data_IF_887313205717
#
_entry.id   IF_887313205717
#
_cell.length_a   1.000
_cell.length_b   1.000
_cell.length_c   1.000
_cell.angle_alpha   90.00
_cell.angle_beta   90.00
_cell.angle_gamma   90.00
#
_symmetry.space_group_name_H-M   'P 1'
#
loop_
_entity.id
_entity.type
_entity.pdbx_description
1 polymer ?
#
# COMPACT_ATOMS: atom_id res chain seq x y z
N UNK A 1 -16.89 -3.82 -16.58
CA UNK A 1 -15.45 -3.13 -15.51
C UNK A 1 -15.60 -1.63 -15.88
N UNK A 2 -16.74 -1.20 -15.18
CA UNK A 2 -16.10 0.43 -14.72
C UNK A 2 -14.62 0.61 -14.06
N UNK A 3 -13.97 0.92 -14.57
CA UNK A 3 -12.48 1.87 -15.00
C UNK A 3 -12.53 2.79 -13.47
N UNK A 4 -12.92 2.19 -12.28
CA UNK A 4 -13.02 3.27 -10.95
C UNK A 4 -11.82 3.39 -11.15
N UNK A 5 -11.58 4.83 -11.21
CA UNK A 5 -9.95 5.74 -10.93
C UNK A 5 -9.53 5.26 -9.41
N UNK A 6 -8.37 4.19 -9.19
CA UNK A 6 -7.53 4.25 -8.39
C UNK A 6 -6.90 5.88 -7.46
N UNK A 7 -7.80 6.12 -6.46
CA UNK A 7 -7.28 7.84 -5.95
C UNK A 7 -5.97 7.01 -4.93
N UNK A 8 -6.03 5.84 -4.11
CA UNK A 8 -4.74 5.43 -2.96
C UNK A 8 -4.26 4.58 -3.57
N UNK A 9 -3.04 4.46 -3.83
CA UNK A 9 -1.54 3.92 -4.68
C UNK A 9 -0.65 3.38 -3.67
N UNK A 10 -0.71 1.69 -3.65
CA UNK A 10 0.66 1.42 -2.44
C UNK A 10 2.31 1.68 -2.96
N UNK A 11 2.89 2.08 -2.13
CA UNK A 11 4.07 2.42 -2.75
C UNK A 11 5.32 1.92 -1.78
N UNK A 12 5.77 1.24 -2.56
CA UNK A 12 6.87 0.30 -1.65
C UNK A 12 8.47 1.08 -1.89
N UNK A 13 9.25 1.11 -0.72
CA UNK A 13 10.07 1.71 -0.32
C UNK A 13 11.56 0.43 -0.46
N UNK A 14 12.15 0.91 -1.18
CA UNK A 14 14.02 -0.13 -1.49
C UNK A 14 14.98 0.19 -1.52
N UNK A 15 15.94 -0.16 -0.96
CA UNK A 15 17.12 0.23 -1.38
C UNK A 15 17.89 0.36 -2.33
N UNK A 16 17.88 -0.65 -3.37
CA UNK A 16 18.40 -0.36 -5.18
C UNK A 16 17.64 -0.79 -5.83
N UNK A 17 16.32 -1.50 -5.34
CA UNK A 17 15.91 -3.52 -5.57
C UNK A 17 14.45 -2.54 -6.46
N UNK A 18 14.28 -1.60 -6.48
CA UNK A 18 12.15 -1.40 -6.78
C UNK A 18 11.99 -1.87 -8.53
N UNK A 19 13.19 -1.63 -9.33
CA UNK A 19 13.02 -1.94 -10.57
C UNK A 19 12.74 -3.54 -10.89
N UNK A 20 14.19 -4.04 -10.36
CA UNK A 20 14.26 -5.50 -10.25
C UNK A 20 12.65 -6.44 -9.20
N UNK A 21 12.19 -5.74 -8.69
CA UNK A 21 10.79 -6.31 -8.03
C UNK A 21 9.96 -6.01 -8.44
N UNK A 22 9.60 -4.71 -9.24
CA UNK A 22 8.70 -4.80 -10.44
C UNK A 22 8.40 -5.30 -11.23
N UNK A 23 9.72 -5.56 -11.74
CA UNK A 23 9.48 -6.99 -12.90
C UNK A 23 9.14 -8.25 -12.42
N UNK A 24 9.85 -8.68 -11.13
CA UNK A 24 9.48 -9.78 -10.58
C UNK A 24 8.30 -9.87 -10.35
N UNK A 25 7.43 -9.45 -10.04
CA UNK A 25 5.76 -9.14 -9.76
C UNK A 25 5.51 -9.31 -10.70
N UNK A 26 5.62 -8.43 -11.60
CA UNK A 26 5.01 -8.41 -13.20
C UNK A 26 5.23 -10.04 -13.83
N UNK A 27 6.33 -10.76 -13.27
CA UNK A 27 6.40 -12.02 -13.64
C UNK A 27 5.72 -13.16 -13.07
N UNK A 28 5.51 -13.06 -11.91
CA UNK A 28 4.72 -13.69 -10.98
C UNK A 28 3.37 -13.89 -11.06
N UNK A 29 2.51 -12.35 -11.02
CA UNK A 29 1.41 -12.16 -11.24
C UNK A 29 0.58 -12.21 -12.63
N UNK A 30 -0.51 -13.08 -12.84
CA UNK A 30 -0.89 -12.95 -14.44
C UNK A 30 -1.40 -11.48 -14.82
N UNK A 31 -1.45 -11.04 -15.78
CA UNK A 31 -2.25 -9.79 -16.36
C UNK A 31 -1.56 -8.85 -15.68
N UNK A 32 -0.17 -8.79 -15.54
CA UNK A 32 0.71 -7.74 -14.57
C UNK A 32 1.86 -7.08 -15.63
N UNK A 33 1.96 -5.96 -15.36
CA UNK A 33 2.92 -5.24 -16.04
C UNK A 33 3.99 -3.89 -15.32
N UNK A 34 5.19 -3.70 -15.72
CA UNK A 34 5.66 -2.37 -15.77
C UNK A 34 5.35 -1.40 -16.21
N UNK A 35 4.77 -0.15 -16.27
CA UNK A 35 4.09 0.76 -16.91
C UNK A 35 5.07 1.78 -16.94
N UNK A 36 5.48 2.27 -15.86
CA UNK A 36 6.93 3.17 -16.45
C UNK A 36 7.78 2.99 -15.67
N UNK A 37 8.98 3.29 -15.70
CA UNK A 37 10.63 3.74 -14.96
C UNK A 37 10.81 5.09 -15.18
N UNK A 38 11.34 5.68 -14.07
CA UNK A 38 11.56 7.08 -14.50
C UNK A 38 12.82 7.16 -13.38
N UNK A 39 13.91 8.42 -13.48
CA UNK A 39 14.41 8.95 -12.49
C UNK A 39 14.96 9.99 -11.86
N UNK A 40 14.78 9.98 -10.25
CA UNK A 40 14.47 11.32 -9.36
C UNK A 40 16.29 11.70 -9.38
N UNK A 41 16.45 12.59 -10.01
CA UNK A 41 18.41 13.34 -9.67
C UNK A 41 18.19 14.25 -8.28
N UNK A 42 19.15 14.15 -8.03
CA UNK A 42 19.67 15.78 -6.84
C UNK A 42 18.43 15.32 -6.04
N UNK A 43 18.33 13.87 -5.22
CA UNK A 43 17.68 13.68 -4.15
C UNK A 43 18.42 13.80 -2.80
N UNK A 44 17.98 14.00 -1.82
CA UNK A 44 18.54 13.62 -0.63
C UNK A 44 19.23 12.15 -0.48
N UNK A 45 18.93 11.28 -1.43
CA UNK A 45 19.10 9.86 -1.48
C UNK A 45 20.15 9.79 -2.48
N UNK A 46 20.77 10.38 -3.58
CA UNK A 46 21.20 10.87 -4.56
C UNK A 46 19.96 10.13 -5.59
N UNK A 47 20.75 9.97 -6.39
CA UNK A 47 19.61 9.48 -7.91
C UNK A 47 18.44 7.80 -7.63
N UNK A 48 17.56 8.15 -7.85
CA UNK A 48 16.60 7.27 -7.57
C UNK A 48 15.93 7.29 -8.58
N UNK A 49 15.61 5.29 -8.52
CA UNK A 49 14.57 5.07 -9.67
C UNK A 49 13.29 4.96 -8.78
N UNK A 50 12.01 5.53 -9.59
CA UNK A 50 10.62 5.36 -9.29
C UNK A 50 10.40 4.87 -10.58
N UNK A 51 9.44 3.37 -10.48
CA UNK A 51 9.21 2.63 -10.85
C UNK A 51 7.26 2.63 -10.66
N UNK A 52 6.38 2.24 -12.03
CA UNK A 52 5.23 2.60 -12.18
C UNK A 52 4.74 0.90 -12.41
N UNK A 53 3.77 0.13 -12.29
CA UNK A 53 3.68 -1.08 -12.32
C UNK A 53 2.21 -1.28 -11.68
N UNK A 54 1.60 -2.09 -12.55
CA UNK A 54 0.00 -2.96 -12.65
C UNK A 54 0.21 -4.37 -11.93
N UNK A 55 -0.31 -4.70 -10.77
CA UNK A 55 -0.71 -6.25 -10.43
C UNK A 55 -2.06 -6.53 -10.82
N UNK A 56 -2.29 -7.46 -11.46
CA UNK A 56 -4.00 -7.43 -11.74
C UNK A 56 -4.57 -6.12 -11.93
N UNK A 57 -4.05 -5.51 -12.99
CA UNK A 57 -5.13 -3.80 -12.89
C UNK A 57 -4.88 -3.06 -11.82
N UNK A 58 -4.34 -3.08 -10.64
CA UNK A 58 -3.94 -2.43 -9.63
C UNK A 58 -2.57 -1.76 -9.65
N UNK A 59 -2.85 -0.45 -9.34
CA UNK A 59 -1.65 0.23 -10.05
C UNK A 59 -0.68 0.25 -8.22
N UNK A 60 0.33 -0.03 -8.84
CA UNK A 60 1.42 0.28 -7.43
C UNK A 60 2.98 1.40 -7.76
N UNK A 61 3.61 1.56 -7.00
CA UNK A 61 4.09 2.63 -6.98
C UNK A 61 5.92 1.91 -6.51
N UNK A 62 6.99 2.16 -6.91
CA UNK A 62 8.38 1.87 -6.18
C UNK A 62 9.13 2.73 -6.12
N UNK A 63 10.21 2.94 -4.89
CA UNK A 63 11.33 3.91 -5.33
C UNK A 63 12.68 2.69 -5.01
N UNK A 64 13.62 3.20 -5.51
CA UNK A 64 14.84 2.70 -5.26
C UNK A 64 15.59 3.87 -4.01
N UNK A 65 15.61 4.57 -3.12
CA UNK A 65 15.93 5.81 -2.36
C UNK A 65 16.71 5.61 -0.89
N UNK A 66 17.43 4.09 -0.79
CA UNK A 66 18.60 3.92 0.37
C UNK A 66 18.14 3.04 1.14
N UNK A 67 19.09 2.28 2.40
CA UNK A 67 18.62 1.22 3.27
C UNK A 67 17.89 2.00 4.35
N UNK A 68 17.13 2.86 3.86
CA UNK A 68 16.23 3.76 5.28
C UNK A 68 15.35 2.90 6.22
N UNK A 69 14.72 1.87 5.60
CA UNK A 69 13.27 1.52 5.52
C UNK A 69 13.28 -0.14 5.34
N UNK A 70 13.05 -1.07 6.24
CA UNK A 70 12.59 -2.74 5.84
C UNK A 70 11.48 -2.49 5.71
N UNK A 71 10.89 -3.01 4.50
CA UNK A 71 9.31 -3.79 4.36
C UNK A 71 9.32 -4.97 5.55
N UNK A 72 7.97 -5.05 5.91
CA UNK A 72 7.70 -5.72 6.69
C UNK A 72 6.45 -6.23 7.46
N UNK A 73 5.96 -7.17 7.59
CA UNK A 73 4.59 -7.84 7.56
C UNK A 73 3.80 -7.01 8.06
N UNK A 74 3.71 -5.74 9.04
CA UNK A 74 2.62 -4.77 9.27
C UNK A 74 1.93 -4.49 8.59
N UNK A 75 1.99 -4.35 6.77
CA UNK A 75 1.49 -3.91 5.64
C UNK A 75 1.81 -5.06 5.00
N UNK A 76 0.46 -6.18 4.50
CA UNK A 76 0.46 -6.71 3.39
C UNK A 76 -0.33 -6.57 2.36
N UNK A 77 -0.17 -7.57 1.10
CA UNK A 77 -1.26 -7.73 0.35
C UNK A 77 -2.14 -9.02 0.10
N UNK A 78 -3.62 -8.73 0.24
CA UNK A 78 -4.05 -9.66 0.43
C UNK A 78 -4.46 -10.27 -1.43
N UNK A 79 -4.18 -11.46 -1.83
CA UNK A 79 -4.13 -12.10 -3.13
C UNK A 79 -5.33 -12.94 -3.30
N UNK A 80 -6.81 -12.15 -4.30
CA UNK A 80 -7.85 -13.35 -3.97
C UNK A 80 -7.56 -14.27 -5.04
N UNK A 81 -7.75 -14.94 -5.18
CA UNK A 81 -7.98 -16.17 -6.02
C UNK A 81 -9.23 -16.91 -6.28
N UNK A 82 -10.13 -16.40 -6.98
CA UNK A 82 -11.78 -16.54 -7.30
C UNK A 82 -12.09 -17.64 -8.32
N UNK A 83 -12.52 -18.76 -7.69
CA UNK A 83 -12.97 -20.08 -8.45
C UNK A 83 -14.21 -19.55 -8.89
N UNK A 84 -15.11 -18.64 -8.73
CA UNK A 84 -16.16 -18.62 -9.31
C UNK A 84 -15.92 -17.90 -10.53
N UNK A 85 -14.70 -17.14 -10.90
CA UNK A 85 -14.39 -16.49 -12.02
C UNK A 85 -13.50 -17.12 -12.77
N UNK A 86 -12.79 -17.87 -12.19
CA UNK A 86 -11.26 -18.77 -12.69
C UNK A 86 -11.75 -19.89 -12.23
N UNK A 87 -11.77 -20.90 -13.07
CA UNK A 87 -12.19 -22.21 -12.99
C UNK A 87 -9.95 -22.81 -12.07
N UNK A 88 -9.27 -22.12 -12.88
CA UNK A 88 -7.77 -22.63 -12.70
C UNK A 88 -7.29 -21.68 -11.59
N UNK A 89 -8.07 -21.14 -11.24
CA UNK A 89 -7.80 -20.58 -9.46
C UNK A 89 -6.88 -21.18 -8.33
N UNK A 90 -7.21 -22.45 -8.10
CA UNK A 90 -6.67 -23.48 -7.19
C UNK A 90 -5.03 -23.33 -7.70
N UNK A 91 -5.15 -23.82 -9.46
CA UNK A 91 -3.69 -24.02 -10.04
C UNK A 91 -3.13 -22.57 -9.44
N UNK A 92 -3.42 -21.59 -9.83
CA UNK A 92 -2.91 -20.47 -9.55
C UNK A 92 -2.19 -19.97 -9.01
N UNK A 93 -3.27 -20.10 -7.70
CA UNK A 93 -2.46 -19.79 -6.42
C UNK A 93 -1.25 -20.63 -5.76
N UNK A 94 -1.12 -22.19 -6.12
CA UNK A 94 0.05 -22.89 -6.31
C UNK A 94 1.15 -22.47 -7.15
N UNK A 95 0.89 -21.96 -8.23
CA UNK A 95 1.95 -21.31 -9.19
C UNK A 95 2.37 -20.05 -8.73
N UNK A 96 1.75 -18.95 -8.23
CA UNK A 96 2.14 -17.45 -7.71
C UNK A 96 2.85 -17.99 -5.90
N UNK A 97 2.30 -19.14 -5.47
CA UNK A 97 3.05 -19.49 -4.03
C UNK A 97 4.15 -20.04 -4.54
N UNK A 98 4.63 -20.31 -5.43
CA UNK A 98 5.95 -21.31 -5.63
C UNK A 98 6.67 -20.36 -6.18
N UNK A 99 6.44 -19.47 -6.90
CA UNK A 99 7.81 -18.50 -7.51
C UNK A 99 7.78 -17.29 -6.19
N UNK A 100 6.73 -17.05 -5.48
CA UNK A 100 7.24 -16.44 -4.08
C UNK A 100 8.21 -16.92 -3.30
N UNK A 101 7.89 -18.22 -3.15
CA UNK A 101 8.68 -18.97 -2.46
C UNK A 101 10.07 -19.25 -2.94
N UNK A 102 10.61 -18.78 -3.88
CA UNK A 102 11.62 -18.67 -4.40
C UNK A 102 12.93 -17.69 -3.89
N UNK A 103 13.53 -17.78 -2.67
CA UNK A 103 14.18 -16.81 -2.07
C UNK A 103 13.61 -16.30 -0.70
N UNK A 104 12.17 -16.22 -0.73
CA UNK A 104 10.87 -16.14 0.14
C UNK A 104 10.74 -16.80 1.63
N UNK A 105 10.20 -16.57 2.46
CA UNK A 105 10.07 -17.56 3.80
C UNK A 105 8.44 -17.39 4.15
N UNK A 106 7.76 -18.65 3.93
CA UNK A 106 6.61 -18.77 4.80
C UNK A 106 6.64 -18.18 6.37
N UNK A 107 5.17 -17.41 6.12
CA UNK A 107 4.97 -16.89 7.56
C UNK A 107 3.81 -18.09 7.89
N UNK A 108 2.60 -18.49 7.31
CA UNK A 108 2.26 -19.66 7.21
C UNK A 108 1.88 -19.69 5.87
N UNK A 109 2.15 -21.24 6.10
CA UNK A 109 2.03 -22.46 4.94
C UNK A 109 1.27 -22.55 4.03
N UNK A 110 1.37 -22.57 3.00
CA UNK A 110 -0.38 -22.98 1.62
C UNK A 110 -0.69 -24.16 2.18
N UNK A 111 -1.76 -24.30 2.49
CA UNK A 111 -2.62 -25.46 3.45
C UNK A 111 -3.74 -24.98 3.18
N UNK A 112 -4.83 -25.91 3.90
CA UNK A 112 -6.22 -25.19 4.38
C UNK A 112 -6.47 -25.12 5.85
N UNK A 113 -7.47 -23.64 5.73
CA UNK A 113 -7.74 -23.28 6.91
C UNK A 113 -8.56 -23.40 7.17
N UNK A 114 -9.56 -22.69 8.72
CA UNK A 114 -10.66 -22.58 8.66
C UNK A 114 -11.93 -21.96 8.29
N UNK A 115 -10.78 -20.70 7.46
CA UNK A 115 -11.46 -19.73 6.56
C UNK A 115 -11.42 -19.80 5.18
N UNK A 116 -10.71 -20.60 4.60
CA UNK A 116 -10.41 -20.85 3.20
C UNK A 116 -9.78 -22.47 3.11
N UNK A 117 -10.43 -23.01 1.72
CA UNK A 117 -10.00 -24.48 1.60
C UNK A 117 -8.58 -24.31 1.22
N UNK A 118 -7.24 -23.16 0.51
CA UNK A 118 -6.45 -22.98 0.24
C UNK A 118 -6.17 -21.35 0.75
N UNK A 119 -4.95 -21.16 1.89
CA UNK A 119 -4.40 -20.25 2.06
C UNK A 119 -2.49 -19.97 2.63
N UNK A 120 -2.14 -19.19 2.17
CA UNK A 120 -1.01 -19.30 2.90
C UNK A 120 -0.17 -17.58 2.97
N UNK A 121 0.70 -17.56 3.58
CA UNK A 121 0.97 -16.16 4.26
C UNK A 121 2.71 -16.29 4.11
N UNK A 122 3.08 -15.34 2.84
CA UNK A 122 4.81 -15.27 2.50
C UNK A 122 5.25 -14.34 2.45
N UNK A 123 6.44 -13.78 3.24
CA UNK A 123 7.18 -13.16 2.72
C UNK A 123 8.11 -13.19 1.22
N UNK A 124 8.03 -12.58 0.15
CA UNK A 124 8.82 -12.80 -0.68
C UNK A 124 10.52 -12.12 -0.43
N UNK A 125 11.52 -12.93 -1.43
CA UNK A 125 12.98 -11.91 -1.70
C UNK A 125 13.42 -10.76 -0.89
N UNK A 126 11.80 -9.87 -1.71
CA UNK A 126 12.24 -8.19 -2.06
C UNK A 126 11.72 -7.99 -0.12
N UNK A 127 11.14 -8.59 0.48
CA UNK A 127 10.12 -8.54 1.97
C UNK A 127 8.71 -8.15 2.09
N UNK A 128 8.45 -7.61 0.54
CA UNK A 128 7.22 -7.83 0.60
C UNK A 128 6.42 -9.30 1.42
N UNK A 129 5.05 -8.88 1.72
CA UNK A 129 4.38 -10.15 2.44
C UNK A 129 2.89 -9.79 2.10
N UNK A 130 2.78 -11.11 1.29
CA UNK A 130 1.64 -11.61 0.48
C UNK A 130 0.89 -12.81 1.54
N UNK A 131 -0.68 -12.30 1.08
CA UNK A 131 -1.50 -13.05 1.61
C UNK A 131 -2.02 -13.72 0.37
N UNK A 132 -2.01 -15.15 0.19
CA UNK A 132 -2.87 -15.92 -0.77
C UNK A 132 -3.41 -16.56 -0.53
N UNK A 133 -5.24 -16.41 -0.59
CA UNK A 133 -6.21 -16.75 -0.55
C UNK A 133 -7.18 -17.32 -1.68
N UNK A 134 -7.62 -18.70 -1.45
CA UNK A 134 -8.52 -18.91 -2.35
C UNK A 134 -9.64 -18.34 -1.88
N UNK A 135 -10.69 -18.09 -2.31
CA UNK A 135 -12.11 -17.25 -1.80
C UNK A 135 -12.87 -17.98 -1.65
N UNK A 136 -14.04 -17.98 -1.20
CA UNK A 136 -15.47 -19.13 -1.06
C UNK A 136 -16.37 -18.22 -2.89
N UNK A 137 -16.72 -19.40 -3.48
CA UNK A 137 -17.19 -18.93 -4.72
C UNK A 137 -18.49 -18.20 -4.26
N UNK A 138 -19.43 -18.69 -3.41
CA UNK A 138 -20.73 -18.14 -3.11
C UNK A 138 -20.56 -16.50 -2.10
N UNK A 139 -19.32 -16.01 -1.97
CA UNK A 139 -19.02 -15.07 -1.34
C UNK A 139 -19.17 -13.48 -1.62
N UNK A 140 -19.25 -12.36 -0.79
CA UNK A 140 -19.09 -11.25 -1.94
C UNK A 140 -17.79 -11.44 -2.85
N UNK A 141 -17.96 -10.54 -3.81
CA UNK A 141 -16.59 -10.63 -4.63
C UNK A 141 -16.14 -9.14 -4.00
N UNK A 142 -14.93 -9.94 -4.03
CA UNK A 142 -13.37 -8.53 -4.13
C UNK A 142 -12.76 -8.34 -4.95
N UNK A 143 -11.50 -7.18 -5.01
CA UNK A 143 -10.71 -7.45 -5.91
C UNK A 143 -9.82 -8.49 -5.50
N UNK A 144 -9.08 -8.55 -6.75
CA UNK A 144 -7.69 -9.66 -6.85
C UNK A 144 -6.35 -9.50 -5.30
N UNK A 145 -6.52 -7.84 -5.39
CA UNK A 145 -5.44 -7.27 -4.57
C UNK A 145 -5.97 -6.68 -3.49
N UNK A 146 -5.69 -6.64 -2.27
CA UNK A 146 -5.96 -5.92 -1.14
C UNK A 146 -5.55 -5.86 -0.39
N UNK A 147 -4.40 -4.64 -0.08
CA UNK A 147 -3.57 -3.89 0.82
C UNK A 147 -4.64 -4.23 2.74
N UNK A 148 -3.70 -4.63 3.79
CA UNK A 148 -4.08 -5.36 5.17
C UNK A 148 -3.20 -5.15 5.76
N UNK A 149 -3.58 -3.96 7.01
CA UNK A 149 -2.76 -3.42 7.76
C UNK A 149 -3.21 -4.60 9.07
N UNK A 150 -1.91 -4.77 9.87
CA UNK A 150 -1.47 -5.81 11.12
C UNK A 150 -0.93 -4.46 11.95
N UNK A 151 -2.15 -4.36 13.24
CA UNK A 151 -1.73 -3.97 14.46
C UNK A 151 -1.39 -4.79 15.04
N UNK A 152 -0.20 -4.28 15.58
CA UNK A 152 0.68 -4.96 16.57
C UNK A 152 1.36 -4.47 18.01
N UNK A 153 2.27 -5.17 19.16
CA UNK A 153 2.58 -4.15 19.67
C UNK A 153 1.94 -3.13 20.55
N UNK A 154 2.53 -1.82 20.45
CA UNK A 154 1.73 -0.44 21.29
C UNK A 154 0.60 -0.14 20.19
N UNK A 155 0.64 -0.72 18.95
CA UNK A 155 -0.99 -0.74 18.03
C UNK A 155 -1.61 -1.41 18.14
N UNK A 156 -1.54 -2.72 19.12
CA UNK A 156 -2.35 -4.10 19.18
C UNK A 156 -3.59 -3.37 19.78
N UNK A 157 -4.97 -3.87 19.32
CA UNK A 157 -6.14 -3.53 19.61
C UNK A 157 -6.84 -2.22 19.66
N UNK A 158 -5.70 -1.06 17.92
CA UNK A 158 -6.13 0.04 17.35
C UNK A 158 -6.61 -0.39 16.07
N UNK A 159 -7.34 -1.54 15.46
CA UNK A 159 -7.61 -1.96 14.06
C UNK A 159 -8.90 -1.20 14.24
N UNK A 160 -9.68 -1.10 15.19
CA UNK A 160 -11.00 -0.83 14.74
C UNK A 160 -10.92 0.84 14.87
N UNK A 161 -10.22 1.41 15.84
CA UNK A 161 -10.26 3.09 16.02
C UNK A 161 -9.56 3.28 14.44
N UNK A 162 -8.57 2.64 13.66
CA UNK A 162 -7.56 2.92 13.15
C UNK A 162 -9.41 3.09 11.59
N UNK A 163 -9.42 2.01 11.50
CA UNK A 163 -10.93 1.80 10.85
C UNK A 163 -11.80 3.28 10.69
N UNK A 164 -12.04 3.11 12.07
CA UNK A 164 -12.87 4.09 12.12
C UNK A 164 -12.79 5.53 11.73
N UNK A 165 -10.97 6.09 11.98
CA UNK A 165 -10.69 7.16 11.59
C UNK A 165 -10.75 7.26 9.90
N UNK A 166 -10.06 6.09 9.36
CA UNK A 166 -9.91 6.30 7.57
C UNK A 166 -11.46 6.27 7.08
N UNK A 167 -12.55 5.46 7.79
CA UNK A 167 -14.10 5.83 7.43
C UNK A 167 -14.53 7.05 7.03
N UNK A 168 -14.05 7.85 8.21
CA UNK A 168 -14.24 9.11 8.36
C UNK A 168 -13.40 11.00 7.33
N UNK A 169 -12.42 9.96 7.31
CA UNK A 169 -11.35 10.82 6.47
C UNK A 169 -11.82 10.66 4.37
N UNK A 170 -12.03 9.29 4.68
CA UNK A 170 -12.11 9.34 2.99
C UNK A 170 -13.23 9.15 2.70
N UNK A 171 -13.47 9.88 1.53
CA UNK A 171 -15.29 9.72 0.77
C UNK A 171 -15.15 8.28 -0.41
N UNK A 172 -16.38 8.26 -0.33
CA UNK A 172 -16.65 6.81 -0.85
C UNK A 172 -16.58 5.34 -0.21
N UNK A 173 -17.20 5.88 1.05
CA UNK A 173 -16.35 4.67 1.78
C UNK A 173 -17.67 3.96 2.83
N UNK A 174 -17.13 2.69 3.26
CA UNK A 174 -18.14 2.02 3.76
C UNK A 174 -17.66 1.25 4.55
N UNK A 175 -18.11 0.52 5.79
CA UNK A 175 -17.28 -0.14 6.67
C UNK A 175 -18.43 -2.03 5.84
N UNK A 176 -17.55 -3.32 5.40
CA UNK A 176 -17.84 -4.19 5.18
C UNK A 176 -18.02 -5.08 6.12
N UNK A 177 -17.31 -6.35 6.20
CA UNK A 177 -17.14 -7.59 7.28
C UNK A 177 -16.35 -6.91 8.40
N UNK A 178 -16.66 -7.52 9.44
CA UNK A 178 -15.97 -7.43 11.21
C UNK A 178 -16.42 -8.73 12.01
N UNK A 179 -15.04 -9.16 12.10
CA UNK A 179 -15.14 -10.64 12.65
C UNK A 179 -14.10 -9.80 13.88
N UNK A 180 -14.09 -10.44 15.27
CA UNK A 180 -13.33 -10.44 16.55
C UNK A 180 -13.43 -11.51 17.18
N UNK A 181 -12.26 -11.34 17.61
CA UNK A 181 -11.42 -12.37 18.96
C UNK A 181 -12.55 -12.77 19.47
N UNK A 182 -13.21 -14.24 19.63
CA UNK A 182 -13.95 -14.56 20.86
C UNK A 182 -13.00 -14.75 22.11
N UNK A 183 -14.06 -15.01 23.31
CA UNK A 183 -13.31 -15.24 24.22
C UNK A 183 -12.18 -16.77 24.37
N UNK A 184 -10.93 -17.28 24.97
CA UNK A 184 -10.09 -18.48 24.56
C UNK A 184 -9.37 -17.96 23.74
N UNK A 185 -9.12 -16.62 22.93
CA UNK A 185 -8.22 -16.59 22.04
C UNK A 185 -7.02 -16.08 21.97
N UNK A 186 -6.48 -16.60 23.71
CA UNK A 186 -5.17 -15.82 24.00
C UNK A 186 -3.72 -16.22 23.12
N UNK A 187 -3.01 -15.57 22.63
CA UNK A 187 -2.76 -14.11 23.26
C UNK A 187 -3.42 -12.44 22.47
N UNK A 188 -4.53 -12.87 21.70
CA UNK A 188 -5.09 -11.84 21.03
C UNK A 188 -6.66 -11.46 22.42
N UNK A 189 -7.12 -10.63 22.46
CA UNK A 189 -8.00 -9.96 23.21
C UNK A 189 -9.25 -9.97 22.94
N UNK A 190 -10.38 -10.93 23.63
CA UNK A 190 -11.55 -10.70 23.31
C UNK A 190 -12.05 -9.77 22.75
N UNK A 191 -12.82 -9.59 22.00
CA UNK A 191 -13.67 -8.20 20.78
C UNK A 191 -12.74 -7.41 20.27
N UNK A 192 -11.07 -7.51 20.06
CA UNK A 192 -10.39 -6.89 19.81
C UNK A 192 -10.59 -7.24 17.91
N UNK A 193 -10.37 -7.28 16.62
CA UNK A 193 -10.27 -6.64 15.65
C UNK A 193 -9.78 -8.31 15.04
N UNK A 194 -10.34 -9.49 14.64
CA UNK A 194 -9.44 -10.91 14.02
C UNK A 194 -9.59 -10.45 13.00
N UNK A 195 -10.22 -10.29 11.87
CA UNK A 195 -10.41 -9.77 10.54
C UNK A 195 -11.44 -8.38 10.23
N UNK A 196 -11.16 -7.37 9.43
CA UNK A 196 -12.04 -6.27 9.28
C UNK A 196 -11.68 -5.82 7.57
N UNK A 197 -13.01 -6.02 7.11
CA UNK A 197 -12.43 -5.30 5.40
C UNK A 197 -13.27 -3.84 5.22
N UNK A 198 -12.86 -2.94 4.51
CA UNK A 198 -13.30 -2.02 4.71
C UNK A 198 -13.16 -1.36 3.38
N UNK A 199 -14.30 -0.03 2.57
CA UNK A 199 -13.82 0.46 1.54
C UNK A 199 -13.50 2.13 1.77
N UNK A 200 -12.12 2.58 1.13
CA UNK A 200 -11.33 4.03 0.96
C UNK A 200 -11.58 4.25 0.08
N UNK A 201 -12.49 5.68 -0.71
CA UNK A 201 -12.42 6.17 -2.14
C UNK A 201 -12.50 5.02 -3.13
N UNK A 202 -13.98 4.43 -2.87
CA UNK A 202 -14.12 2.53 -3.78
C UNK A 202 -12.81 1.70 -3.93
N UNK A 203 -12.06 1.68 -2.83
CA UNK A 203 -10.78 0.72 -3.02
C UNK A 203 -10.92 -0.17 -1.51
N UNK A 204 -10.70 -1.52 -1.48
CA UNK A 204 -10.65 -2.35 -0.11
C UNK A 204 -9.52 -2.14 0.42
N UNK A 205 -9.40 -2.29 1.32
CA UNK A 205 -8.43 -2.52 2.69
C UNK A 205 -9.23 -3.76 3.82
N UNK A 206 -8.23 -4.10 4.38
CA UNK A 206 -8.54 -4.75 5.63
C UNK A 206 -7.47 -4.58 6.56
N UNK A 207 -8.17 -4.78 7.74
CA UNK A 207 -6.95 -4.59 9.38
C UNK A 207 -7.52 -5.66 9.72
N UNK A 208 -6.37 -6.12 10.83
CA UNK A 208 -6.29 -7.00 11.84
C UNK A 208 -5.46 -6.51 13.01
N UNK A 209 -5.71 -6.64 14.24
CA UNK A 209 -4.87 -6.75 15.35
C UNK A 209 -4.55 -8.13 15.60
N UNK A 210 -3.19 -8.08 16.23
CA UNK A 210 -2.50 -9.58 16.52
C UNK A 210 -1.68 -8.81 18.47
N UNK A 211 -2.05 -9.52 19.27
CA UNK A 211 -1.05 -9.49 20.45
C UNK A 211 0.20 -11.02 20.39
N UNK A 212 0.08 -11.17 19.38
CA UNK A 212 1.39 -12.25 19.36
C UNK A 212 2.82 -11.31 19.29
N UNK A 213 3.94 -11.89 19.71
CA UNK A 213 4.98 -11.01 19.94
C UNK A 213 5.52 -11.27 18.64
N UNK A 214 5.21 -9.82 17.81
CA UNK A 214 6.05 -9.30 16.67
C UNK A 214 6.86 -8.51 16.88
N UNK A 215 8.11 -9.12 15.64
CA UNK A 215 9.43 -7.64 15.86
C UNK A 215 9.54 -7.05 15.13
N UNK A 216 8.27 -6.29 14.49
CA UNK A 216 8.09 -5.12 13.34
C UNK A 216 6.51 -4.15 13.93
N UNK A 217 6.68 -3.25 13.39
CA UNK A 217 5.70 -1.91 13.47
C UNK A 217 5.54 -1.01 11.43
N UNK A 218 4.38 -0.67 11.68
CA UNK A 218 3.96 0.03 10.55
C UNK A 218 5.62 1.06 10.46
N UNK A 219 6.25 1.66 9.49
CA UNK A 219 7.08 2.07 8.96
C UNK A 219 6.62 2.81 7.87
N UNK A 220 7.64 3.49 6.89
CA UNK A 220 7.87 4.16 5.78
C UNK A 220 8.21 3.29 4.26
N UNK A 221 8.13 2.03 4.69
CA UNK A 221 8.93 0.98 3.58
C UNK A 221 7.35 0.83 2.93
N UNK A 222 6.21 0.65 3.36
CA UNK A 222 5.23 0.69 2.35
C UNK A 222 3.99 1.71 3.12
N UNK A 223 4.03 2.59 1.99
CA UNK A 223 3.16 3.77 2.27
C UNK A 223 1.74 3.98 1.57
N UNK A 224 0.51 4.73 1.45
CA UNK A 224 -0.44 4.85 0.60
C UNK A 224 -0.24 5.94 0.30
N UNK A 225 -0.29 6.24 -1.35
CA UNK A 225 -0.26 7.55 -2.25
C UNK A 225 -1.80 8.02 -2.28
N UNK A 226 -1.54 9.03 -1.96
CA UNK A 226 -3.22 9.84 -1.94
C UNK A 226 -2.92 10.90 -3.16
N UNK A 227 -3.93 10.80 -4.20
CA UNK A 227 -3.74 11.14 -5.46
C UNK A 227 -4.90 12.36 -5.59
N UNK A 228 -4.61 13.84 -4.88
CA UNK A 228 -5.29 14.88 -4.79
C UNK A 228 -5.56 16.03 -6.48
N UNK A 229 -6.78 15.92 -6.68
CA UNK A 229 -7.19 17.32 -7.80
C UNK A 229 -6.88 18.89 -7.40
N UNK A 230 -7.44 19.05 -6.26
CA UNK A 230 -6.91 20.04 -5.61
C UNK A 230 -6.24 20.69 -4.24
N UNK A 231 -5.76 21.89 -3.76
CA UNK A 231 -5.40 22.34 -2.70
C UNK A 231 -6.28 22.12 -1.32
N UNK A 232 -7.94 21.85 -1.97
CA UNK A 232 -8.58 21.82 -0.59
C UNK A 232 -8.33 19.70 -0.11
N UNK A 233 -8.30 19.28 -1.29
CA UNK A 233 -8.11 17.50 -0.98
C UNK A 233 -6.95 17.57 -0.29
N UNK A 234 -6.24 18.43 -0.62
CA UNK A 234 -4.48 17.98 0.14
C UNK A 234 -4.92 18.33 1.65
N UNK A 235 -5.15 19.43 2.12
CA UNK A 235 -5.19 20.41 2.90
C UNK A 235 -6.39 19.07 4.10
N UNK A 236 -7.15 18.73 3.59
CA UNK A 236 -8.25 17.97 4.36
C UNK A 236 -7.73 16.45 4.44
N UNK A 237 -6.99 16.17 3.18
CA UNK A 237 -6.53 14.89 4.06
C UNK A 237 -5.06 15.24 4.68
N UNK A 238 -4.34 16.10 4.40
CA UNK A 238 -3.40 16.52 6.26
C UNK A 238 -3.48 16.49 6.66
N UNK A 239 -4.63 17.70 7.16
CA UNK A 239 -5.14 17.81 8.05
C UNK A 239 -5.72 17.04 9.52
N UNK A 240 -6.36 15.64 8.50
CA UNK A 240 -6.90 14.72 9.19
C UNK A 240 -6.18 13.69 9.68
N UNK A 241 -5.09 13.47 8.77
CA UNK A 241 -3.73 12.40 8.62
C UNK A 241 -2.68 12.47 9.72
N UNK A 242 -2.13 13.62 9.30
CA UNK A 242 -0.77 14.19 9.96
C UNK A 242 -0.43 14.03 11.60
N UNK A 243 0.30 13.09 12.17
CA UNK A 243 0.05 13.03 13.57
C UNK A 243 1.44 13.20 13.97
N UNK A 244 2.76 13.01 13.18
CA UNK A 244 3.94 12.62 13.97
C UNK A 244 4.48 14.35 12.72
N UNK A 245 5.06 15.47 13.30
CA UNK A 245 5.44 16.29 12.58
C UNK A 245 6.91 16.12 11.83
N UNK A 246 8.05 14.85 12.39
CA UNK A 246 9.06 14.69 12.15
C UNK A 246 9.20 13.89 11.09
N UNK A 247 7.61 13.41 10.78
CA UNK A 247 8.00 12.39 9.58
C UNK A 247 7.31 12.74 8.42
N UNK A 248 7.02 14.33 8.65
CA UNK A 248 6.49 15.28 7.12
C UNK A 248 7.81 15.54 6.54
N UNK A 249 7.78 15.28 4.91
CA UNK A 249 8.35 15.80 4.23
C UNK A 249 8.08 15.06 2.99
N UNK A 250 7.78 15.99 1.68
CA UNK A 250 7.80 15.87 0.27
C UNK A 250 6.43 15.22 0.03
N UNK A 251 5.18 15.85 0.81
CA UNK A 251 3.98 15.35 0.77
C UNK A 251 3.78 13.54 1.91
N UNK A 252 5.06 13.77 2.27
CA UNK A 252 5.16 12.02 3.49
C UNK A 252 4.23 12.45 4.84
N UNK A 253 3.46 12.01 5.75
CA UNK A 253 3.61 12.01 6.44
C UNK A 253 3.09 11.04 7.23
N UNK A 254 2.73 10.67 8.27
CA UNK A 254 2.36 9.35 9.56
C UNK A 254 0.56 9.70 10.42
N UNK A 255 0.52 8.91 10.15
CA UNK A 255 -0.75 9.07 11.37
C UNK A 255 -0.12 8.70 12.90
N UNK A 256 -1.17 8.78 13.21
CA UNK A 256 -1.58 8.50 15.00
C UNK A 256 -1.27 6.50 15.25
N UNK A 257 -1.17 6.12 13.70
CA UNK A 257 -1.08 4.78 14.48
C UNK A 257 0.14 4.59 13.61
N UNK A 258 1.00 5.27 13.14
CA UNK A 258 2.12 4.66 12.07
C UNK A 258 2.64 4.82 11.44
N UNK A 259 0.74 4.61 10.48
CA UNK A 259 0.57 4.10 9.06
C UNK A 259 1.61 5.66 7.77
N UNK A 260 2.00 4.88 6.69
CA UNK A 260 2.49 6.28 6.60
C UNK A 260 2.32 6.38 4.92
N UNK A 261 1.89 7.69 4.42
CA UNK A 261 0.74 7.91 3.92
C UNK A 261 1.57 8.96 2.62
N UNK A 262 1.55 9.39 1.73
CA UNK A 262 1.51 10.65 0.56
C UNK A 262 0.39 10.78 0.13
N UNK A 263 0.56 12.30 0.53
CA UNK A 263 -0.65 13.12 0.30
C UNK A 263 -0.02 14.53 -1.30
N UNK A 264 -0.74 13.47 -2.68
CA UNK A 264 0.30 13.89 -3.70
C UNK A 264 -0.46 14.56 -4.57
N UNK A 265 -0.08 16.04 -5.53
CA UNK A 265 -0.87 16.32 -6.04
C UNK A 265 -1.03 15.59 -7.68
N UNK A 266 -2.25 15.52 -8.05
CA UNK A 266 -2.36 14.55 -9.54
C UNK A 266 -1.29 15.41 -10.69
N UNK A 267 -1.13 16.66 -10.46
CA UNK A 267 -0.90 17.44 -11.51
C UNK A 267 0.70 17.59 -11.49
N UNK A 268 1.52 17.12 -10.26
CA UNK A 268 2.70 16.46 -10.27
C UNK A 268 3.35 15.78 -11.26
N UNK A 269 2.61 14.92 -11.42
CA UNK A 269 3.03 13.61 -12.61
C UNK A 269 3.05 14.32 -13.86
N UNK A 270 2.49 15.61 -14.33
CA UNK A 270 2.16 16.41 -15.55
C UNK A 270 3.24 17.48 -15.74
N UNK A 271 4.01 18.03 -14.04
CA UNK A 271 5.04 19.09 -14.34
C UNK A 271 6.27 18.43 -14.45
N UNK A 272 6.54 16.96 -14.08
CA UNK A 272 7.34 16.34 -14.17
C UNK A 272 7.65 15.79 -15.36
N UNK A 273 6.71 15.74 -16.00
CA UNK A 273 6.40 14.77 -17.38
C UNK A 273 6.76 15.36 -18.79
N UNK A 274 5.90 16.85 -18.62
CA UNK A 274 5.75 17.26 -19.80
C UNK A 274 7.05 18.53 -19.73
N UNK A 275 7.05 19.20 -18.48
CA UNK A 275 7.98 19.97 -18.48
C UNK A 275 9.38 20.42 -19.63
N UNK A 276 9.85 21.53 -19.54
CA UNK A 276 11.53 21.46 -19.92
C UNK A 276 12.48 20.74 -19.02
N UNK A 277 13.47 20.52 -19.03
CA UNK A 277 14.73 20.12 -18.25
C UNK A 277 14.54 21.11 -16.87
N UNK A 278 14.87 22.61 -17.20
CA UNK A 278 14.93 23.28 -16.84
C UNK A 278 13.61 23.80 -15.44
N UNK A 279 12.47 23.44 -16.23
CA UNK A 279 10.91 23.65 -15.28
C UNK A 279 11.21 22.59 -14.53
N UNK A 280 11.30 20.84 -14.73
CA UNK A 280 11.27 19.65 -14.08
C UNK A 280 12.29 20.38 -13.20
N UNK A 281 13.66 20.57 -13.02
CA UNK A 281 14.13 20.94 -11.91
C UNK A 281 13.70 21.96 -11.18
N UNK A 282 13.15 23.29 -11.58
CA UNK A 282 12.88 24.03 -10.62
C UNK A 282 11.83 23.41 -9.70
N UNK A 283 10.64 22.50 -10.07
CA UNK A 283 9.72 21.98 -9.35
C UNK A 283 10.13 20.46 -8.56
N UNK A 284 11.45 20.42 -9.11
CA UNK A 284 11.84 19.29 -8.01
C UNK A 284 12.31 20.18 -6.67
N UNK A 285 13.45 21.02 -7.09
CA UNK A 285 13.50 21.96 -5.58
C UNK A 285 12.69 22.33 -4.96
N UNK A 286 11.60 22.54 -5.68
CA UNK A 286 10.57 23.10 -4.89
C UNK A 286 9.80 22.29 -3.74
N UNK A 287 9.66 21.15 -4.60
CA UNK A 287 8.54 20.48 -3.76
C UNK A 287 9.86 19.45 -2.92
N UNK A 288 10.70 19.39 -3.10
CA UNK A 288 11.65 19.00 -1.83
C UNK A 288 11.97 19.75 -0.69
N UNK A 289 11.48 20.93 -1.11
CA UNK A 289 11.83 21.72 0.70
C UNK A 289 10.26 21.95 1.02
N UNK A 290 9.16 21.19 0.52
CA UNK A 290 8.12 21.10 1.32
C UNK A 290 7.80 20.13 2.05
N UNK A 291 7.23 20.35 3.11
CA UNK A 291 6.15 19.15 3.82
C UNK A 291 5.07 19.25 3.18
N UNK A 292 4.00 19.87 3.12
CA UNK A 292 2.59 19.42 2.82
C UNK A 292 2.60 20.19 1.18
N UNK A 293 2.36 19.73 -0.03
CA UNK A 293 2.29 20.68 -1.23
C UNK A 293 1.41 21.36 -1.02
N UNK A 294 2.05 22.77 -1.70
CA UNK A 294 1.44 23.95 -2.33
C UNK A 294 1.36 23.99 -3.86
N UNK A 295 -0.02 23.77 -4.22
CA UNK A 295 -0.27 23.86 -5.53
C UNK A 295 0.11 24.82 -6.41
N UNK A 296 0.07 26.18 -5.35
CA UNK A 296 -0.01 27.37 -6.09
C UNK A 296 0.94 27.98 -6.15
N UNK A 297 2.31 27.43 -5.27
CA UNK A 297 3.38 27.65 -5.37
C UNK A 297 4.19 26.81 -6.45
N UNK A 298 4.00 25.41 -6.59
CA UNK A 298 4.42 24.23 -7.91
C UNK A 298 4.26 24.89 -9.14
N UNK A 299 2.75 25.43 -9.53
CA UNK A 299 2.52 26.56 -10.66
C UNK A 299 3.58 27.28 -10.86
N UNK A 300 3.84 28.34 -10.02
CA UNK A 300 4.71 29.74 -9.62
C UNK A 300 6.13 29.13 -10.31
N UNK A 301 6.90 28.20 -9.76
CA UNK A 301 7.92 27.84 -10.46
C UNK A 301 8.04 27.09 -11.24
N UNK A 302 6.88 26.21 -11.80
CA UNK A 302 7.16 25.63 -13.27
C UNK A 302 7.07 27.03 -14.08
N UNK A 303 6.53 28.01 -13.99
CA UNK A 303 6.13 28.93 -14.99
C UNK A 303 7.52 29.75 -14.57
N UNK A 304 8.24 29.82 -13.95
CA UNK A 304 9.48 30.50 -14.05
C UNK A 304 9.21 31.57 -13.03
N UNK A 305 8.38 31.96 -12.11
CA UNK A 305 7.85 32.94 -10.98
C UNK A 305 8.30 33.36 -10.05
#
# INVERSE_FOLDING_TARGET
VTNVKQTIVPHLWYDKQAVEAANFYASVFPESKVTSVTQLHDTPSGDCDQVSFEIWGQKFMAISAGPYFKLNPSVSFFVNFDPSRDEDAAEKIDEVWNKLSEGGQALMPLDKYPFSERYGWIQDKFGVSWQLMLTNPEGEERPAIIPSFLFVGDQCGKAEEAMSLYLSVFGNSRQGTVARYPKGSEPDREGTIMFADFMLENQWFTAMDSAHEHKFSFNEAISFMVKCDSQEEIDHYWDRLSAVPEAEQCGWLKDKFGVSWQIVPSVLDELLGKGTPEQMERVTKAFLQMKKFDLAALHRVYNGE
#
